data_IF_531191357179
#
_entry.id   IF_531191357179
#
_cell.length_a   1.000
_cell.length_b   1.000
_cell.length_c   1.000
_cell.angle_alpha   90.00
_cell.angle_beta   90.00
_cell.angle_gamma   90.00
#
_symmetry.space_group_name_H-M   'P 1'
#
loop_
_entity.id
_entity.type
_entity.pdbx_description
1 polymer ?
#
# COMPACT_ATOMS: atom_id res chain seq x y z
N UNK A 1 21.77 -70.92 -42.88
CA UNK A 1 21.84 -69.62 -43.57
C UNK A 1 21.19 -68.60 -43.01
N UNK A 2 22.33 -68.07 -41.93
CA UNK A 2 22.42 -67.00 -41.39
C UNK A 2 22.37 -65.65 -42.05
N UNK A 3 21.58 -64.50 -41.75
CA UNK A 3 21.61 -63.00 -42.07
C UNK A 3 22.89 -62.35 -40.86
N UNK A 4 23.18 -61.19 -41.31
CA UNK A 4 24.38 -60.76 -41.07
C UNK A 4 23.78 -59.58 -40.48
N UNK A 5 24.51 -59.33 -39.09
CA UNK A 5 24.10 -58.23 -38.05
C UNK A 5 24.78 -56.94 -38.49
N UNK A 6 23.67 -55.99 -39.13
CA UNK A 6 24.68 -54.80 -39.43
C UNK A 6 24.36 -53.69 -37.87
N UNK A 7 25.69 -52.97 -37.87
CA UNK A 7 25.47 -51.90 -36.50
C UNK A 7 25.09 -50.63 -37.00
N UNK A 8 24.09 -50.35 -35.96
CA UNK A 8 23.53 -48.98 -36.14
C UNK A 8 24.66 -47.77 -35.52
N UNK A 9 24.50 -46.71 -35.64
CA UNK A 9 25.31 -45.77 -34.98
C UNK A 9 25.19 -45.12 -34.35
N UNK A 10 26.14 -44.41 -33.26
CA UNK A 10 26.14 -44.14 -31.96
C UNK A 10 25.69 -43.42 -31.51
N UNK A 11 25.16 -43.26 -30.46
CA UNK A 11 24.34 -42.37 -29.37
C UNK A 11 25.18 -41.01 -29.04
N UNK A 12 25.42 -39.40 -29.99
CA UNK A 12 25.60 -38.05 -29.29
C UNK A 12 25.24 -38.41 -28.18
N UNK A 13 26.10 -37.96 -27.55
CA UNK A 13 26.26 -37.09 -26.24
C UNK A 13 26.00 -35.88 -26.08
N UNK A 14 24.34 -35.66 -26.18
CA UNK A 14 24.04 -34.10 -26.14
C UNK A 14 24.44 -33.74 -24.51
N UNK A 15 25.40 -32.88 -24.82
CA UNK A 15 25.44 -32.08 -23.70
C UNK A 15 24.36 -30.93 -23.37
N UNK A 16 23.74 -31.40 -21.90
CA UNK A 16 22.63 -30.21 -21.74
C UNK A 16 23.33 -28.68 -21.96
N UNK A 17 22.43 -28.18 -22.28
CA UNK A 17 22.49 -26.73 -23.60
C UNK A 17 22.21 -25.46 -21.57
N UNK A 18 23.41 -25.14 -21.96
CA UNK A 18 23.47 -23.98 -20.66
C UNK A 18 22.00 -23.34 -20.79
N UNK A 19 21.11 -23.02 -20.15
CA UNK A 19 19.95 -22.04 -20.54
C UNK A 19 20.70 -20.93 -20.59
N UNK A 20 20.17 -20.00 -21.36
CA UNK A 20 20.74 -18.73 -21.63
C UNK A 20 20.18 -17.78 -20.42
N UNK A 21 20.87 -18.06 -19.16
CA UNK A 21 20.87 -16.95 -18.04
C UNK A 21 20.24 -15.19 -18.72
N UNK A 22 18.61 -14.90 -18.68
CA UNK A 22 18.10 -13.91 -18.87
C UNK A 22 18.61 -13.03 -18.19
N UNK A 23 19.50 -11.98 -18.30
CA UNK A 23 20.07 -10.67 -17.67
C UNK A 23 18.71 -10.13 -16.92
N UNK A 24 18.76 -10.32 -15.86
CA UNK A 24 17.62 -8.96 -15.30
C UNK A 24 18.23 -7.70 -15.30
N UNK A 25 16.81 -6.87 -15.24
CA UNK A 25 17.02 -5.42 -15.45
C UNK A 25 16.66 -4.46 -14.06
N UNK A 26 16.89 -3.53 -13.70
CA UNK A 26 16.33 -3.10 -12.74
C UNK A 26 14.25 -2.96 -12.82
N UNK A 27 14.23 -2.98 -14.26
CA UNK A 27 12.54 -2.92 -14.59
C UNK A 27 11.78 -4.27 -14.06
N UNK A 28 12.66 -5.54 -13.95
CA UNK A 28 12.15 -6.41 -13.63
C UNK A 28 12.24 -6.92 -12.14
N UNK A 29 13.09 -6.23 -11.28
CA UNK A 29 12.95 -5.68 -9.57
C UNK A 29 11.79 -4.94 -9.58
N UNK A 30 11.86 -3.71 -9.95
CA UNK A 30 10.42 -3.00 -10.29
C UNK A 30 9.01 -3.91 -10.34
N UNK A 31 9.34 -4.79 -11.24
CA UNK A 31 8.16 -5.32 -11.59
C UNK A 31 7.82 -6.37 -10.25
N UNK A 32 8.61 -7.06 -9.84
CA UNK A 32 8.44 -8.15 -9.07
C UNK A 32 8.17 -7.21 -7.73
N UNK A 33 8.45 -6.13 -6.97
CA UNK A 33 8.30 -5.57 -6.02
C UNK A 33 6.89 -4.69 -6.09
N UNK A 34 6.58 -4.55 -6.83
CA UNK A 34 5.23 -3.56 -7.44
C UNK A 34 4.14 -4.58 -7.46
N UNK A 35 4.61 -6.01 -7.90
CA UNK A 35 3.47 -7.06 -7.64
C UNK A 35 3.08 -7.38 -6.27
N UNK A 36 4.09 -7.42 -5.37
CA UNK A 36 4.19 -7.88 -3.93
C UNK A 36 3.73 -6.82 -3.34
N UNK A 37 4.22 -5.34 -3.11
CA UNK A 37 3.80 -4.05 -3.11
C UNK A 37 3.22 -3.39 -4.14
N UNK A 38 1.79 -3.48 -5.06
CA UNK A 38 1.22 -2.54 -6.06
C UNK A 38 1.03 -1.08 -5.21
N UNK A 39 1.22 -0.31 -6.22
CA UNK A 39 1.48 1.27 -6.07
C UNK A 39 0.24 1.77 -5.53
N UNK A 40 -1.18 1.11 -6.39
CA UNK A 40 -2.39 1.50 -5.81
C UNK A 40 -3.06 1.33 -4.44
N UNK A 41 -2.31 0.53 -3.65
CA UNK A 41 -2.29 0.44 -2.26
C UNK A 41 -1.50 1.99 -1.40
N UNK A 42 -0.63 2.47 -2.38
CA UNK A 42 -0.17 3.87 -1.62
C UNK A 42 -1.15 5.04 -1.12
N UNK A 43 -1.15 5.65 -0.02
CA UNK A 43 -1.68 6.76 0.23
C UNK A 43 -1.66 8.08 -0.88
N UNK A 44 -2.66 8.68 -1.10
CA UNK A 44 -2.49 9.92 -2.00
C UNK A 44 -1.34 10.75 -2.20
N UNK A 45 -1.14 10.98 -0.69
CA UNK A 45 0.13 11.84 -0.58
C UNK A 45 1.29 11.24 -1.10
N UNK A 46 1.61 9.91 -0.87
CA UNK A 46 2.50 9.21 -0.90
C UNK A 46 3.59 9.55 -2.13
N UNK A 47 5.01 8.84 -2.42
CA UNK A 47 5.99 8.81 -3.36
C UNK A 47 6.62 7.52 -3.51
N UNK A 48 5.60 6.68 -3.81
CA UNK A 48 6.52 4.77 -4.34
C UNK A 48 7.12 4.80 -5.55
N UNK A 49 7.81 3.68 -5.70
CA UNK A 49 8.14 3.30 -6.94
C UNK A 49 9.36 3.80 -7.36
N UNK A 50 9.83 3.51 -8.42
CA UNK A 50 11.37 3.42 -8.92
C UNK A 50 11.56 5.39 -8.95
N UNK A 51 12.51 5.91 -8.11
CA UNK A 51 12.89 7.71 -7.83
C UNK A 51 14.44 7.70 -8.74
N UNK A 52 15.29 7.36 -8.32
CA UNK A 52 16.07 7.25 -9.84
C UNK A 52 16.55 5.85 -10.45
N UNK A 53 17.28 5.84 -11.89
CA UNK A 53 17.62 4.99 -12.58
C UNK A 53 17.12 4.67 -13.51
N UNK A 54 17.81 3.87 -14.76
CA UNK A 54 16.91 3.37 -16.04
C UNK A 54 16.54 1.72 -15.58
N UNK A 55 14.95 2.11 -15.98
CA UNK A 55 14.81 0.25 -15.97
C UNK A 55 15.23 -0.72 -16.75
N UNK A 56 15.64 -0.11 -18.12
CA UNK A 56 16.67 -0.96 -19.10
C UNK A 56 18.01 -1.53 -18.67
N UNK A 57 18.63 -0.68 -17.39
CA UNK A 57 19.78 -1.25 -16.79
C UNK A 57 19.45 -2.88 -15.93
N UNK A 58 21.31 -3.47 -16.16
CA UNK A 58 21.08 -4.61 -15.48
C UNK A 58 21.31 -4.43 -14.33
N UNK A 59 20.94 -5.94 -13.67
CA UNK A 59 20.99 -5.69 -12.23
C UNK A 59 21.32 -7.34 -11.59
N UNK A 60 22.47 -7.37 -10.92
CA UNK A 60 22.96 -8.56 -10.35
C UNK A 60 23.17 -8.75 -8.82
N UNK A 61 23.13 -7.17 -8.11
CA UNK A 61 22.48 -7.16 -6.75
C UNK A 61 21.86 -5.77 -6.17
N UNK A 62 20.98 -6.33 -5.50
CA UNK A 62 20.20 -5.42 -4.76
C UNK A 62 20.54 -5.36 -3.32
N UNK A 63 20.46 -4.23 -2.86
CA UNK A 63 20.56 -3.53 -1.40
C UNK A 63 19.23 -3.40 -1.20
N UNK A 64 18.94 -3.70 0.30
CA UNK A 64 17.97 -3.32 1.36
C UNK A 64 18.41 -2.33 2.20
N UNK A 65 17.47 -0.97 2.35
CA UNK A 65 17.49 -0.31 3.82
C UNK A 65 16.16 0.01 4.12
N UNK A 66 16.16 0.66 5.43
CA UNK A 66 14.41 1.53 6.25
C UNK A 66 14.91 2.85 4.85
N UNK A 67 16.03 3.41 5.62
CA UNK A 67 15.84 4.91 5.07
C UNK A 67 16.98 5.28 3.55
N UNK A 68 17.23 6.16 2.84
CA UNK A 68 18.16 6.75 2.14
C UNK A 68 18.78 7.47 2.63
N UNK A 69 19.53 7.98 3.65
CA UNK A 69 20.62 8.77 4.08
C UNK A 69 21.96 8.71 3.07
N UNK A 70 23.07 9.58 3.17
CA UNK A 70 23.94 9.67 2.73
C UNK A 70 24.59 8.10 2.87
N UNK A 71 24.89 8.23 4.19
CA UNK A 71 25.90 6.94 4.43
C UNK A 71 25.44 5.68 4.09
N UNK A 72 23.54 5.09 4.06
CA UNK A 72 23.33 4.09 3.47
C UNK A 72 23.60 3.94 1.96
N UNK A 73 23.05 5.25 0.82
CA UNK A 73 23.45 5.15 -0.21
C UNK A 73 25.09 5.07 -0.42
N UNK A 74 26.18 6.09 0.06
CA UNK A 74 27.53 5.29 0.37
C UNK A 74 28.26 3.60 0.32
N UNK A 75 27.31 3.32 1.20
CA UNK A 75 27.58 1.90 1.75
C UNK A 75 26.96 1.19 0.47
N UNK A 76 25.94 0.77 -0.46
CA UNK A 76 25.21 0.54 -1.41
C UNK A 76 25.96 1.26 -2.36
N UNK A 77 26.80 1.81 -3.07
CA UNK A 77 27.59 2.23 -3.97
C UNK A 77 28.64 1.25 -3.47
N UNK A 78 29.33 1.20 -2.40
CA UNK A 78 30.55 0.59 -1.93
C UNK A 78 30.76 -0.74 -2.78
N UNK A 79 29.28 -1.46 -1.97
CA UNK A 79 29.62 -3.05 -1.95
C UNK A 79 28.66 -3.59 -3.19
N UNK A 80 28.98 -2.42 -4.44
CA UNK A 80 28.76 -2.26 -6.09
C UNK A 80 27.00 -3.13 -6.01
N UNK A 81 26.09 -2.55 -5.27
CA UNK A 81 24.99 -2.53 -5.74
C UNK A 81 23.93 -1.63 -6.65
N UNK A 82 23.47 -2.64 -7.41
CA UNK A 82 22.95 -1.89 -9.19
C UNK A 82 21.64 -1.53 -8.44
N UNK A 83 21.01 -1.67 -7.52
CA UNK A 83 19.59 -0.62 -6.90
C UNK A 83 19.88 -1.11 -5.46
N UNK A 84 18.86 0.07 -4.95
CA UNK A 84 18.74 -0.08 -3.81
C UNK A 84 17.06 0.34 -3.14
N UNK A 85 16.19 -0.46 -2.99
CA UNK A 85 15.34 -0.89 -2.02
C UNK A 85 15.30 -0.23 -0.91
N UNK A 86 14.28 0.69 -0.55
CA UNK A 86 14.24 1.58 0.70
C UNK A 86 12.36 1.35 1.07
N UNK A 87 12.55 2.02 2.18
CA UNK A 87 11.07 1.90 2.75
C UNK A 87 10.69 3.30 2.58
N UNK A 88 11.11 4.09 3.30
CA UNK A 88 11.64 5.53 3.13
C UNK A 88 11.47 6.08 2.31
N UNK A 89 10.97 7.09 1.40
CA UNK A 89 11.11 7.78 0.07
C UNK A 89 12.21 8.98 0.52
N UNK A 90 13.01 8.63 -0.26
CA UNK A 90 14.07 10.49 -0.29
C UNK A 90 13.28 11.33 -0.80
N UNK A 91 12.48 11.13 -1.55
CA UNK A 91 11.79 12.33 -2.07
C UNK A 91 10.08 12.57 -2.15
N UNK A 92 9.61 12.79 -0.86
CA UNK A 92 7.99 12.55 -0.45
C UNK A 92 7.20 14.23 -1.21
N UNK A 93 8.07 15.21 -1.69
CA UNK A 93 7.47 16.04 -2.46
C UNK A 93 8.11 16.41 -3.74
N UNK A 94 7.32 16.61 -4.54
CA UNK A 94 7.66 17.36 -6.36
C UNK A 94 9.22 17.79 -5.82
N UNK A 95 10.33 17.42 -6.42
CA UNK A 95 11.22 18.45 -6.34
C UNK A 95 11.61 19.51 -7.64
N UNK A 96 12.25 20.58 -8.15
CA UNK A 96 12.44 21.32 -8.76
C UNK A 96 14.23 21.16 -9.23
N UNK A 97 14.91 20.72 -8.59
CA UNK A 97 16.07 20.41 -8.37
C UNK A 97 17.13 19.50 -7.48
N UNK A 98 17.49 18.55 -8.25
CA UNK A 98 18.25 17.45 -7.77
C UNK A 98 19.77 17.97 -7.17
N UNK A 99 19.95 18.65 -7.42
CA UNK A 99 21.18 19.46 -7.29
C UNK A 99 22.39 19.23 -5.90
N UNK A 100 23.50 18.61 -5.92
CA UNK A 100 24.56 17.70 -5.14
C UNK A 100 24.77 18.64 -3.56
N UNK A 101 24.53 20.28 -4.10
CA UNK A 101 24.17 21.04 -2.71
C UNK A 101 23.36 20.88 -1.75
N UNK A 102 22.29 20.02 -1.75
CA UNK A 102 21.19 19.83 -1.11
C UNK A 102 21.49 18.36 -0.45
N UNK A 103 21.14 18.08 0.86
CA UNK A 103 21.77 16.78 1.34
C UNK A 103 20.70 15.63 0.57
N UNK A 104 19.36 15.92 0.25
CA UNK A 104 18.94 14.66 -0.59
C UNK A 104 19.39 14.63 -2.21
N UNK A 105 19.98 16.40 -3.09
CA UNK A 105 20.96 16.03 -3.78
C UNK A 105 21.51 15.62 -3.89
N UNK A 106 22.94 15.80 -3.39
CA UNK A 106 24.11 14.52 -2.77
C UNK A 106 23.70 13.39 -2.96
N UNK A 107 22.79 12.92 -2.36
CA UNK A 107 22.30 11.19 -2.17
C UNK A 107 22.17 10.61 -3.70
N UNK A 108 21.40 11.38 -4.54
CA UNK A 108 20.77 11.15 -5.74
C UNK A 108 22.07 11.42 -6.57
N UNK A 109 23.19 12.04 -6.10
CA UNK A 109 23.98 12.18 -7.33
C UNK A 109 25.15 10.88 -6.81
N UNK A 110 25.56 10.67 -5.46
CA UNK A 110 25.91 9.40 -5.08
C UNK A 110 25.46 8.21 -5.70
N UNK A 111 24.03 8.16 -5.91
CA UNK A 111 23.38 6.83 -6.51
C UNK A 111 23.44 6.68 -8.16
N UNK A 112 23.41 8.00 -8.52
CA UNK A 112 23.15 7.87 -10.14
C UNK A 112 24.68 7.71 -10.63
N UNK A 113 25.62 8.04 -9.99
CA UNK A 113 27.12 8.27 -10.19
C UNK A 113 27.60 6.76 -9.93
N UNK A 114 27.00 6.48 -8.80
CA UNK A 114 27.42 4.63 -8.29
C UNK A 114 26.85 3.57 -9.43
N UNK A 115 25.93 4.42 -10.04
CA UNK A 115 25.49 3.42 -11.36
C UNK A 115 24.34 2.27 -10.16
N UNK A 116 23.75 2.95 -9.40
CA UNK A 116 22.49 2.14 -8.40
C UNK A 116 21.38 3.32 -8.46
N UNK A 117 20.41 2.26 -8.94
CA UNK A 117 18.72 2.77 -8.85
C UNK A 117 18.54 2.86 -7.66
N UNK A 118 17.59 3.50 -7.48
CA UNK A 118 16.82 3.30 -6.03
C UNK A 118 15.35 3.01 -6.32
N UNK A 119 14.77 2.50 -5.48
CA UNK A 119 13.22 1.87 -5.40
C UNK A 119 12.63 2.65 -3.87
N UNK A 120 11.71 3.07 -3.58
CA UNK A 120 11.04 3.81 -2.35
C UNK A 120 9.34 2.22 -2.95
N UNK A 121 9.48 1.27 -1.52
CA UNK A 121 8.02 0.74 -1.08
C UNK A 121 7.62 1.52 0.09
N UNK A 122 6.63 2.12 0.33
CA UNK A 122 6.55 3.13 1.37
C UNK A 122 4.64 2.31 2.30
N UNK A 123 3.68 3.56 1.71
CA UNK A 123 2.57 3.06 2.50
C UNK A 123 1.30 2.01 1.53
N UNK A 124 2.46 1.70 0.21
CA UNK A 124 1.75 0.83 -0.17
C UNK A 124 2.22 -0.66 0.51
N UNK A 125 3.60 -0.74 0.89
CA UNK A 125 3.90 -1.75 1.57
C UNK A 125 3.38 -2.01 3.01
N UNK A 126 3.09 -0.88 3.81
CA UNK A 126 2.42 -1.13 4.74
C UNK A 126 1.22 -1.33 4.66
N UNK A 127 0.18 -1.52 3.39
CA UNK A 127 -1.24 -1.50 2.80
C UNK A 127 -1.14 -2.78 2.43
N UNK A 128 0.37 -3.80 1.85
CA UNK A 128 0.37 -4.93 1.28
C UNK A 128 -0.49 -6.06 1.91
N UNK A 129 -0.46 -7.14 1.75
CA UNK A 129 -0.20 -8.60 2.57
C UNK A 129 0.14 -9.46 2.02
N UNK A 130 1.19 -9.80 2.33
CA UNK A 130 2.22 -9.62 3.43
C UNK A 130 2.49 -8.51 3.26
N UNK A 131 2.94 -7.48 4.44
CA UNK A 131 3.30 -5.97 4.05
C UNK A 131 4.51 -5.84 5.58
N UNK A 132 4.61 -4.82 5.65
CA UNK A 132 5.16 -4.02 6.94
C UNK A 132 4.95 -4.67 8.24
N UNK A 133 3.53 -4.29 8.50
CA UNK A 133 2.67 -4.67 9.77
C UNK A 133 2.61 -6.20 10.20
N UNK A 134 2.82 -6.99 8.67
CA UNK A 134 2.17 -8.96 9.07
C UNK A 134 3.91 -8.74 9.66
N UNK A 135 5.12 -8.03 9.15
CA UNK A 135 6.27 -8.90 9.65
C UNK A 135 6.63 -8.19 11.42
N UNK A 136 6.16 -7.16 11.67
CA UNK A 136 5.94 -6.68 13.29
C UNK A 136 5.10 -7.54 13.58
N UNK A 137 3.72 -7.74 13.25
CA UNK A 137 2.53 -8.62 14.03
C UNK A 137 3.59 -10.48 14.38
N UNK A 138 3.93 -10.69 13.22
CA UNK A 138 4.99 -12.30 13.40
C UNK A 138 5.95 -11.97 14.64
N UNK A 139 7.05 -11.36 14.35
CA UNK A 139 7.57 -10.61 15.66
C UNK A 139 7.08 -10.62 17.13
N UNK A 140 5.91 -9.47 17.26
CA UNK A 140 5.67 -9.52 18.50
C UNK A 140 4.20 -10.96 18.97
N UNK A 141 4.87 -11.90 17.77
CA UNK A 141 4.05 -13.10 18.16
C UNK A 141 2.66 -13.76 18.01
N UNK A 142 2.09 -12.52 17.16
CA UNK A 142 0.64 -12.85 16.73
C UNK A 142 0.55 -13.33 15.38
N UNK A 143 -0.84 -13.93 14.99
CA UNK A 143 -1.14 -14.33 13.77
C UNK A 143 -2.46 -13.06 13.65
N UNK A 144 -1.07 -12.83 12.16
CA UNK A 144 -1.93 -11.44 11.60
C UNK A 144 -3.20 -11.76 11.14
N UNK A 145 -4.37 -10.85 11.32
CA UNK A 145 -6.04 -11.00 11.37
C UNK A 145 -6.14 -9.89 9.91
N UNK A 146 -6.96 -9.02 10.08
CA UNK A 146 -7.49 -8.30 9.34
C UNK A 146 -6.79 -7.25 9.82
N UNK A 147 -6.83 -6.25 8.87
CA UNK A 147 -5.97 -4.29 9.09
C UNK A 147 -6.63 -3.60 10.30
N UNK A 148 -6.47 -3.08 10.76
CA UNK A 148 -6.82 -1.59 10.96
C UNK A 148 -7.84 -1.02 10.16
N UNK A 149 -7.42 -0.90 9.37
CA UNK A 149 -7.87 -0.06 8.34
C UNK A 149 -7.88 -0.36 7.11
N UNK A 150 -9.09 -1.08 6.34
CA UNK A 150 -8.93 -1.12 5.09
C UNK A 150 -8.27 -0.17 3.96
N UNK A 151 -7.55 -0.97 3.01
CA UNK A 151 -7.70 -0.32 2.11
C UNK A 151 -7.84 -0.80 0.54
N UNK A 152 -8.95 -1.06 -0.06
CA UNK A 152 -9.03 -1.76 -1.07
C UNK A 152 -8.50 -0.79 -2.13
N UNK A 153 -7.80 -1.46 -2.78
CA UNK A 153 -7.24 -0.67 -3.92
C UNK A 153 -8.62 -1.28 -5.41
N UNK A 154 -9.64 -1.82 -4.72
CA UNK A 154 -10.60 -2.25 -5.90
C UNK A 154 -11.79 -1.45 -5.13
N UNK A 155 -12.18 -0.70 -4.47
CA UNK A 155 -13.23 0.42 -4.31
C UNK A 155 -14.03 0.64 -5.25
N UNK A 156 -15.32 0.06 -4.98
CA UNK A 156 -16.06 0.66 -6.22
C UNK A 156 -16.91 1.68 -5.24
N UNK A 157 -17.63 2.42 -6.69
CA UNK A 157 -18.61 3.39 -6.40
C UNK A 157 -19.78 2.67 -7.35
N UNK A 158 -21.27 3.17 -6.52
CA UNK A 158 -22.37 2.54 -7.12
C UNK A 158 -22.86 4.14 -7.74
N UNK A 159 -23.23 4.26 -8.84
CA UNK A 159 -23.98 5.03 -9.44
C UNK A 159 -24.97 5.21 -9.80
N UNK A 160 -26.15 6.42 -9.65
CA UNK A 160 -27.21 6.48 -10.00
C UNK A 160 -27.36 7.30 -10.81
N UNK A 161 -27.89 7.20 -12.29
CA UNK A 161 -27.24 8.54 -13.32
C UNK A 161 -29.28 8.58 -13.97
N UNK A 162 -29.75 9.75 -14.32
CA UNK A 162 -30.97 10.23 -14.11
C UNK A 162 -30.98 10.70 -16.03
N UNK A 163 -31.72 10.01 -16.93
CA UNK A 163 -31.77 10.00 -18.10
C UNK A 163 -32.99 10.29 -19.02
N UNK A 164 -33.04 11.52 -19.59
CA UNK A 164 -34.26 11.22 -20.58
C UNK A 164 -34.15 9.98 -21.66
N UNK A 165 -35.42 9.03 -21.07
CA UNK A 165 -35.73 7.68 -21.88
C UNK A 165 -34.84 7.57 -23.20
N UNK A 166 -34.76 8.41 -24.34
CA UNK A 166 -34.44 8.51 -25.26
C UNK A 166 -33.02 8.57 -25.40
N UNK A 167 -32.33 9.13 -24.45
CA UNK A 167 -31.27 9.14 -24.45
C UNK A 167 -30.33 7.84 -23.72
N UNK A 168 -31.11 7.43 -23.16
CA UNK A 168 -30.27 6.13 -21.62
C UNK A 168 -29.27 5.72 -22.58
N UNK A 169 -29.65 4.41 -23.65
CA UNK A 169 -28.97 3.66 -24.65
C UNK A 169 -27.54 5.00 -24.44
N UNK A 170 -27.59 5.63 -25.38
CA UNK A 170 -26.15 6.32 -25.56
C UNK A 170 -25.69 6.77 -24.45
N UNK A 171 -26.37 6.95 -23.50
CA UNK A 171 -25.14 7.51 -22.45
C UNK A 171 -24.61 6.66 -21.32
N UNK A 172 -25.10 5.55 -21.81
CA UNK A 172 -25.01 4.35 -20.90
C UNK A 172 -23.97 3.60 -21.61
N UNK A 173 -23.88 3.77 -22.66
CA UNK A 173 -23.23 2.92 -23.69
C UNK A 173 -21.27 3.87 -23.98
N UNK A 174 -21.16 5.36 -23.91
CA UNK A 174 -20.22 5.87 -23.45
C UNK A 174 -19.69 5.78 -22.28
N UNK A 175 -20.60 5.59 -21.09
CA UNK A 175 -20.08 5.11 -19.40
C UNK A 175 -19.03 3.82 -19.53
N UNK A 176 -20.03 3.07 -20.10
CA UNK A 176 -19.20 1.69 -20.09
C UNK A 176 -18.25 1.19 -21.00
N UNK A 177 -18.24 2.09 -22.19
CA UNK A 177 -16.54 2.20 -23.02
C UNK A 177 -15.38 2.89 -22.25
N UNK A 178 -15.78 4.04 -20.91
CA UNK A 178 -15.07 4.28 -20.44
C UNK A 178 -14.65 3.75 -18.68
N UNK A 179 -15.40 2.38 -18.99
CA UNK A 179 -14.48 1.56 -18.04
C UNK A 179 -16.84 1.39 -16.67
N UNK A 180 -16.98 1.70 -16.90
CA UNK A 180 -18.56 1.48 -15.89
C UNK A 180 -18.97 0.04 -16.24
N UNK A 181 -19.63 -0.35 -15.17
CA UNK A 181 -21.14 -1.50 -15.23
C UNK A 181 -19.84 -3.31 -15.43
N UNK A 182 -18.32 -3.32 -14.95
CA UNK A 182 -18.00 -4.44 -14.72
C UNK A 182 -18.06 -5.45 -13.43
N UNK A 183 -18.46 -5.89 -13.49
CA UNK A 183 -19.05 -7.06 -12.20
C UNK A 183 -17.96 -8.61 -12.26
N UNK A 184 -17.05 -8.75 -11.55
CA UNK A 184 -16.00 -10.11 -11.79
C UNK A 184 -15.70 -9.82 -13.71
N UNK A 185 -15.92 -10.99 -14.33
CA UNK A 185 -16.14 -11.20 -15.45
C UNK A 185 -17.17 -11.35 -16.54
N UNK A 186 -18.41 -9.81 -15.97
CA UNK A 186 -19.43 -10.15 -16.61
C UNK A 186 -19.44 -7.57 -16.57
N UNK A 187 -19.15 -7.70 -18.19
CA UNK A 187 -18.78 -6.08 -18.46
C UNK A 187 -20.63 -5.50 -19.00
N UNK A 188 -20.48 -4.74 -18.45
CA UNK A 188 -21.99 -3.82 -19.01
C UNK A 188 -23.06 -4.19 -18.06
N UNK A 189 -22.79 -4.41 -16.95
CA UNK A 189 -23.69 -4.53 -15.80
C UNK A 189 -24.32 -3.45 -15.47
N UNK A 190 -25.91 -3.14 -15.50
CA UNK A 190 -26.66 -1.87 -14.98
C UNK A 190 -27.95 -2.50 -14.64
N UNK A 191 -28.75 -1.86 -13.79
CA UNK A 191 -30.19 -1.84 -13.48
C UNK A 191 -30.75 -0.76 -14.06
N UNK A 192 -32.06 -0.53 -14.68
CA UNK A 192 -32.34 0.72 -14.96
C UNK A 192 -34.05 0.22 -14.82
N UNK A 193 -34.79 1.63 -14.57
CA UNK A 193 -36.06 1.92 -14.47
C UNK A 193 -36.50 3.14 -14.80
N UNK A 194 -38.27 2.83 -15.52
CA UNK A 194 -38.13 4.67 -15.56
C UNK A 194 -39.39 5.06 -14.48
N UNK A 195 -38.96 6.03 -14.75
CA UNK A 195 -39.61 7.33 -13.49
C UNK A 195 -39.74 8.67 -14.24
N UNK A 196 -39.94 9.77 -13.23
CA UNK A 196 -40.63 10.75 -13.99
C UNK A 196 -39.56 11.79 -12.89
N UNK A 197 -38.69 12.61 -13.61
CA UNK A 197 -37.82 13.84 -12.80
C UNK A 197 -38.55 15.00 -12.86
N UNK A 198 -38.35 15.95 -11.72
CA UNK A 198 -39.10 17.72 -12.25
C UNK A 198 -38.25 18.48 -11.79
N UNK A 199 -38.20 19.79 -12.65
CA UNK A 199 -37.56 20.84 -12.46
C UNK A 199 -38.55 22.08 -12.95
N UNK A 200 -37.39 23.30 -12.59
CA UNK A 200 -37.92 24.81 -12.94
C UNK A 200 -36.74 25.19 -13.46
N UNK A 201 -36.45 25.39 -14.63
CA UNK A 201 -35.32 25.96 -15.55
C UNK A 201 -35.31 27.49 -15.01
N UNK A 202 -34.40 28.30 -14.19
CA UNK A 202 -34.54 29.27 -13.44
C UNK A 202 -33.77 30.24 -14.84
N UNK A 203 -33.43 31.66 -14.50
CA UNK A 203 -33.12 32.68 -15.14
C UNK A 203 -31.74 32.43 -15.81
N UNK A 204 -31.17 32.35 -16.86
CA UNK A 204 -29.85 31.69 -17.54
C UNK A 204 -29.43 30.19 -17.66
N UNK A 205 -30.46 29.55 -17.65
CA UNK A 205 -30.75 27.87 -17.66
C UNK A 205 -30.89 28.32 -19.34
N UNK A 206 -30.04 26.74 -20.28
CA UNK A 206 -30.73 26.59 -21.90
C UNK A 206 -31.16 25.28 -21.46
N UNK A 207 -32.44 25.31 -20.76
CA UNK A 207 -32.75 23.81 -20.77
C UNK A 207 -33.17 23.15 -22.06
N UNK A 208 -33.11 21.78 -22.18
CA UNK A 208 -33.10 20.80 -23.51
C UNK A 208 -35.10 20.68 -23.67
N UNK A 209 -35.61 20.56 -22.62
CA UNK A 209 -36.63 20.42 -22.22
C UNK A 209 -37.31 21.57 -21.47
N UNK A 210 -38.65 21.80 -21.61
CA UNK A 210 -39.28 22.76 -20.52
C UNK A 210 -39.42 23.98 -20.87
N UNK A 211 -39.62 25.15 -20.40
CA UNK A 211 -39.07 26.64 -20.34
C UNK A 211 -39.12 27.36 -19.21
N UNK A 212 -38.25 28.61 -19.02
CA UNK A 212 -37.44 29.57 -18.10
C UNK A 212 -38.98 30.03 -17.31
N UNK A 213 -39.29 29.22 -16.00
CA UNK A 213 -39.91 29.99 -14.43
C UNK A 213 -40.65 29.26 -14.94
N UNK A 214 -41.23 27.60 -15.62
CA UNK A 214 -42.29 26.83 -15.69
C UNK A 214 -41.61 25.69 -15.47
N UNK A 215 -42.70 25.04 -14.16
CA UNK A 215 -42.10 23.41 -13.38
C UNK A 215 -42.57 22.26 -14.56
N UNK A 216 -41.32 21.84 -14.93
CA UNK A 216 -41.48 20.71 -16.31
C UNK A 216 -41.49 18.99 -15.63
N UNK A 217 -42.20 18.11 -16.10
CA UNK A 217 -41.95 17.14 -15.80
C UNK A 217 -41.80 16.31 -16.95
N UNK A 218 -40.30 15.55 -16.97
CA UNK A 218 -39.49 14.47 -17.75
C UNK A 218 -40.26 13.71 -17.52
N UNK A 219 -40.10 12.45 -18.42
CA UNK A 219 -39.74 10.91 -18.37
C UNK A 219 -38.15 10.67 -18.80
N UNK A 220 -38.10 9.95 -17.52
CA UNK A 220 -36.62 10.26 -17.40
C UNK A 220 -36.46 8.37 -16.68
N UNK A 221 -35.58 8.05 -17.46
CA UNK A 221 -35.10 6.11 -17.37
C UNK A 221 -33.98 6.87 -15.52
N UNK A 222 -34.04 6.34 -14.64
CA UNK A 222 -32.78 6.10 -13.56
C UNK A 222 -31.81 4.57 -14.38
N UNK A 223 -30.54 4.68 -14.22
CA UNK A 223 -29.85 3.50 -14.53
C UNK A 223 -28.74 3.82 -13.37
N UNK A 224 -28.33 2.25 -13.24
CA UNK A 224 -27.82 2.67 -11.61
C UNK A 224 -26.84 1.44 -11.91
N UNK A 225 -25.34 1.45 -11.79
CA UNK A 225 -24.50 0.57 -12.05
C UNK A 225 -23.21 0.97 -11.22
N UNK A 226 -21.96 0.09 -11.12
CA UNK A 226 -20.71 0.07 -10.41
C UNK A 226 -19.66 0.61 -11.30
N UNK A 227 -18.65 1.34 -10.50
CA UNK A 227 -17.91 1.12 -11.04
C UNK A 227 -16.08 1.40 -10.23
N UNK A 228 -15.13 1.21 -11.13
CA UNK A 228 -13.94 1.77 -10.05
C UNK A 228 -13.77 2.96 -9.22
N UNK A 229 -13.65 3.26 -8.38
CA UNK A 229 -13.44 4.66 -7.64
C UNK A 229 -12.89 5.39 -8.45
N UNK A 230 -11.72 5.26 -8.58
CA UNK A 230 -10.67 5.47 -9.53
C UNK A 230 -10.92 5.66 -11.18
N UNK A 231 -12.28 5.45 -11.74
CA UNK A 231 -12.96 6.24 -12.46
C UNK A 231 -13.44 7.44 -12.44
N UNK A 232 -13.88 7.83 -11.13
CA UNK A 232 -15.08 8.81 -11.06
C UNK A 232 -14.78 10.11 -11.70
N UNK A 233 -13.48 10.52 -11.46
CA UNK A 233 -13.09 11.78 -12.39
C UNK A 233 -13.57 11.66 -13.95
N UNK A 234 -13.46 10.34 -14.33
CA UNK A 234 -13.36 10.05 -16.08
C UNK A 234 -14.48 10.24 -16.12
N UNK A 235 -15.62 9.02 -15.44
CA UNK A 235 -17.16 9.15 -15.62
C UNK A 235 -17.70 10.19 -15.64
N UNK A 236 -17.44 11.03 -14.71
CA UNK A 236 -18.23 12.18 -14.63
C UNK A 236 -17.87 13.18 -15.90
N UNK A 237 -17.05 13.38 -16.17
CA UNK A 237 -16.29 14.19 -17.35
C UNK A 237 -16.85 13.79 -18.60
N UNK A 238 -16.99 11.93 -18.95
CA UNK A 238 -17.51 11.67 -19.96
C UNK A 238 -19.50 11.60 -19.54
N UNK A 239 -20.26 11.67 -18.43
CA UNK A 239 -21.59 12.22 -18.04
C UNK A 239 -21.83 12.87 -18.81
N UNK A 240 -20.85 14.18 -18.49
CA UNK A 240 -21.20 15.56 -18.52
C UNK A 240 -21.19 16.10 -20.09
N UNK A 241 -20.53 15.44 -20.96
CA UNK A 241 -20.21 15.69 -22.49
C UNK A 241 -21.03 15.02 -23.12
N UNK A 242 -21.80 13.40 -22.61
CA UNK A 242 -22.91 12.90 -23.30
C UNK A 242 -24.33 13.01 -22.88
N UNK A 243 -24.36 13.43 -21.88
CA UNK A 243 -25.68 14.00 -21.48
C UNK A 243 -26.64 14.95 -21.85
N UNK A 244 -27.73 15.05 -22.40
CA UNK A 244 -28.30 15.64 -23.11
C UNK A 244 -28.63 17.00 -22.36
N UNK A 245 -28.58 16.81 -21.08
CA UNK A 245 -28.85 18.08 -19.84
C UNK A 245 -27.26 19.11 -19.62
N UNK A 246 -27.71 20.26 -19.70
CA UNK A 246 -26.55 21.22 -19.10
C UNK A 246 -26.00 20.84 -17.88
N UNK A 247 -26.95 20.36 -17.05
CA UNK A 247 -26.95 20.04 -15.22
C UNK A 247 -27.22 18.57 -15.44
N UNK A 248 -26.49 17.92 -15.65
CA UNK A 248 -27.00 16.35 -15.37
C UNK A 248 -27.27 14.99 -13.73
N UNK A 249 -28.55 15.60 -13.76
CA UNK A 249 -28.79 14.60 -12.04
C UNK A 249 -28.06 13.06 -12.13
N UNK A 250 -27.35 13.15 -11.07
CA UNK A 250 -26.65 11.65 -10.62
C UNK A 250 -26.16 11.77 -9.24
N UNK A 251 -26.18 10.72 -8.63
CA UNK A 251 -25.48 10.14 -7.48
C UNK A 251 -24.63 9.11 -7.60
N UNK A 252 -23.27 9.09 -6.87
CA UNK A 252 -22.00 8.70 -6.51
C UNK A 252 -22.22 8.01 -5.19
N UNK A 253 -22.19 6.90 -4.39
CA UNK A 253 -21.99 6.22 -3.21
C UNK A 253 -20.84 5.43 -3.51
N UNK A 254 -19.57 5.46 -2.18
CA UNK A 254 -18.71 4.42 -2.36
C UNK A 254 -19.12 3.20 -1.55
N UNK A 255 -19.27 1.98 -2.03
CA UNK A 255 -19.67 0.65 -1.31
C UNK A 255 -18.30 0.15 -0.38
N UNK A 256 -18.68 -0.31 0.68
CA UNK A 256 -17.74 -1.11 1.51
C UNK A 256 -17.44 -2.06 1.04
N UNK A 257 -15.79 -2.13 1.43
CA UNK A 257 -16.14 -3.69 1.03
C UNK A 257 -16.07 -4.96 1.77
N UNK A 258 -16.81 -5.43 0.76
CA UNK A 258 -17.94 -7.08 1.51
C UNK A 258 -16.78 -8.21 1.07
N UNK A 259 -15.30 -8.03 0.83
CA UNK A 259 -14.55 -9.40 0.63
C UNK A 259 -14.09 -9.98 2.27
N UNK A 260 -13.61 -10.86 2.28
CA UNK A 260 -13.28 -11.64 3.44
C UNK A 260 -12.06 -10.53 4.52
N UNK A 261 -12.58 -9.57 5.18
CA UNK A 261 -11.62 -8.68 5.90
C UNK A 261 -10.40 -9.11 6.79
N UNK A 262 -10.64 -10.67 6.64
CA UNK A 262 -9.05 -11.18 7.16
C UNK A 262 -7.99 -11.15 6.48
N UNK A 263 -8.23 -11.32 5.42
CA UNK A 263 -7.83 -11.26 3.96
C UNK A 263 -7.30 -10.37 3.28
N UNK A 264 -8.03 -9.20 3.69
CA UNK A 264 -8.19 -7.60 3.08
C UNK A 264 -6.57 -6.91 3.27
N UNK A 265 -6.23 -6.09 2.47
CA UNK A 265 -5.15 -5.23 2.53
C UNK A 265 -5.50 -4.21 3.26
N UNK A 266 -4.60 -2.90 3.67
CA UNK A 266 -4.31 -2.48 4.66
C UNK A 266 -3.55 -1.85 5.85
N UNK A 267 -3.88 -0.95 6.15
CA UNK A 267 -2.71 -0.51 7.79
C UNK A 267 -2.88 -1.15 8.98
N UNK A 268 -1.92 -1.51 9.54
CA UNK A 268 -2.24 -2.49 10.63
C UNK A 268 -2.46 -3.85 10.64
N UNK A 269 -2.43 -4.33 11.65
CA UNK A 269 -2.88 -5.89 11.83
C UNK A 269 -3.70 -5.84 13.47
N UNK A 270 -4.42 -6.38 13.20
CA UNK A 270 -5.25 -7.17 14.23
C UNK A 270 -5.22 -8.47 14.60
N UNK A 271 -5.02 -9.36 15.45
CA UNK A 271 -4.34 -10.86 16.16
C UNK A 271 -4.55 -10.96 17.09
N UNK A 272 -4.39 -12.44 17.80
CA UNK A 272 -4.10 -12.62 18.94
C UNK A 272 -2.99 -13.62 19.40
N UNK A 273 -2.56 -13.23 20.61
CA UNK A 273 -1.40 -14.11 21.06
C UNK A 273 -2.35 -15.38 21.50
N UNK A 274 -0.99 -16.62 21.08
CA UNK A 274 -1.25 -17.73 21.31
C UNK A 274 -1.69 -18.06 23.12
N UNK A 275 -1.12 -17.46 23.82
CA UNK A 275 -1.83 -17.32 25.49
C UNK A 275 -2.10 -16.23 25.91
N UNK A 276 -2.92 -15.66 26.95
CA UNK A 276 -3.34 -14.69 27.96
C UNK A 276 -1.50 -14.00 28.38
N UNK A 277 -1.48 -13.24 28.29
CA UNK A 277 -0.39 -12.75 29.21
C UNK A 277 -0.36 -11.33 29.86
N UNK A 278 0.12 -10.55 30.85
CA UNK A 278 0.23 -9.30 31.69
C UNK A 278 0.69 -8.25 30.61
N UNK A 279 0.32 -6.70 30.62
CA UNK A 279 0.65 -5.99 29.92
C UNK A 279 2.31 -5.63 29.41
N UNK A 280 2.46 -5.92 31.09
CA UNK A 280 4.20 -5.99 31.66
C UNK A 280 5.12 -6.96 30.77
N UNK A 281 4.45 -8.51 30.69
CA UNK A 281 5.22 -9.39 30.28
C UNK A 281 5.18 -9.16 28.60
N UNK A 282 4.03 -8.65 27.80
CA UNK A 282 3.69 -8.42 26.35
C UNK A 282 4.63 -7.66 26.27
N UNK A 283 4.89 -5.78 27.06
CA UNK A 283 5.62 -5.16 26.72
C UNK A 283 7.22 -5.63 26.34
N UNK A 284 7.79 -6.30 27.23
CA UNK A 284 9.28 -7.16 27.76
C UNK A 284 8.98 -7.92 26.21
N UNK A 285 7.71 -8.95 25.80
CA UNK A 285 7.88 -9.71 24.80
C UNK A 285 8.42 -8.90 23.50
N UNK A 286 8.04 -7.53 23.14
CA UNK A 286 7.73 -6.76 22.18
C UNK A 286 9.52 -6.18 22.25
N UNK A 287 9.78 -5.84 23.60
CA UNK A 287 11.04 -5.71 23.15
C UNK A 287 12.44 -6.10 23.04
N UNK A 288 12.38 -7.16 23.12
CA UNK A 288 13.20 -8.86 23.11
C UNK A 288 12.94 -8.93 21.06
N UNK A 289 11.71 -8.71 20.57
CA UNK A 289 11.65 -9.01 19.77
C UNK A 289 11.95 -8.23 18.75
N UNK A 290 11.89 -6.80 18.72
CA UNK A 290 12.89 -6.07 17.93
C UNK A 290 14.21 -5.44 17.92
N UNK A 291 14.60 -4.89 16.47
CA UNK A 291 16.25 -4.88 17.04
C UNK A 291 16.37 -3.14 18.34
N UNK A 292 17.53 -3.45 18.52
CA UNK A 292 17.59 -2.67 19.94
C UNK A 292 17.99 -1.02 19.62
N UNK A 293 16.96 -0.29 20.28
CA UNK A 293 17.59 1.52 19.89
C UNK A 293 17.44 2.11 21.41
N UNK A 294 17.92 3.26 21.13
CA UNK A 294 18.18 4.10 22.20
C UNK A 294 16.50 4.84 23.00
N UNK A 295 15.52 4.62 22.03
CA UNK A 295 13.83 4.89 22.57
C UNK A 295 13.67 3.51 23.52
N UNK A 296 14.16 2.64 23.04
CA UNK A 296 13.29 0.92 23.95
C UNK A 296 12.04 1.12 23.20
N UNK A 297 11.30 0.36 23.91
CA UNK A 297 10.04 -0.03 24.24
C UNK A 297 9.35 0.32 25.39
N UNK A 298 8.08 1.34 25.53
CA UNK A 298 7.16 1.79 26.75
C UNK A 298 5.86 1.64 26.80
N UNK A 299 4.99 1.73 27.83
CA UNK A 299 3.72 1.29 27.38
C UNK A 299 2.87 1.95 28.12
N UNK A 300 1.81 2.26 27.95
CA UNK A 300 0.54 2.94 28.92
C UNK A 300 -0.74 1.79 29.09
N UNK A 301 -1.21 1.82 30.02
CA UNK A 301 -1.96 1.04 30.77
C UNK A 301 -1.66 0.25 31.94
N UNK A 302 -2.46 -0.33 32.35
CA UNK A 302 -2.73 -1.28 33.74
C UNK A 302 -1.44 -2.43 33.46
N UNK A 303 -0.22 -1.73 34.49
CA UNK A 303 0.95 -3.41 33.90
C UNK A 303 0.55 -4.58 34.28
N UNK A 304 -0.32 -4.79 35.18
CA UNK A 304 -1.08 -6.12 35.14
C UNK A 304 -2.42 -6.81 34.71
N UNK A 305 -3.03 -6.10 33.83
CA UNK A 305 -4.14 -6.03 32.81
C UNK A 305 -3.51 -7.24 31.78
N UNK A 306 -4.21 -8.11 31.30
CA UNK A 306 -4.56 -9.25 30.83
C UNK A 306 -4.51 -9.04 29.34
N UNK A 307 -3.55 -9.38 28.65
CA UNK A 307 -3.48 -8.77 27.33
C UNK A 307 -3.65 -10.30 26.62
N UNK A 308 -4.66 -10.20 25.49
CA UNK A 308 -4.91 -11.54 24.48
C UNK A 308 -4.83 -10.92 22.72
N UNK A 309 -5.73 -10.01 23.05
CA UNK A 309 -6.14 -9.43 21.97
C UNK A 309 -5.51 -8.16 21.39
N UNK A 310 -4.21 -7.82 20.15
CA UNK A 310 -3.75 -7.00 20.01
C UNK A 310 -3.47 -6.23 18.56
N UNK A 311 -3.49 -4.92 18.37
CA UNK A 311 -3.63 -4.68 17.64
C UNK A 311 -2.00 -4.23 17.11
N UNK A 312 -1.49 -4.04 15.89
CA UNK A 312 -0.29 -3.77 15.73
C UNK A 312 -0.32 -2.48 14.36
N UNK A 313 0.31 -1.75 14.56
CA UNK A 313 0.70 -1.00 13.18
C UNK A 313 2.34 -0.28 13.37
N UNK A 314 3.12 -0.70 12.11
CA UNK A 314 4.09 -0.29 12.15
C UNK A 314 4.56 1.54 11.99
N UNK A 315 5.42 2.03 12.04
CA UNK A 315 5.64 3.43 12.05
C UNK A 315 4.94 4.58 12.86
N UNK A 316 4.41 5.33 12.32
CA UNK A 316 3.64 6.53 13.38
C UNK A 316 2.52 6.01 13.39
N UNK A 317 1.66 5.88 14.55
CA UNK A 317 0.49 5.33 14.16
C UNK A 317 -0.53 6.05 15.41
N UNK A 318 -0.28 7.07 15.53
CA UNK A 318 -1.39 8.10 16.47
C UNK A 318 -3.14 8.40 16.26
N UNK A 319 -2.37 8.29 14.57
CA UNK A 319 -3.41 8.59 13.62
C UNK A 319 -4.87 7.42 13.73
N UNK A 320 -4.61 6.04 13.86
CA UNK A 320 -5.22 5.19 14.59
C UNK A 320 -6.00 4.83 15.79
N UNK A 321 -5.21 5.43 16.73
CA UNK A 321 -6.00 5.16 18.14
C UNK A 321 -7.45 5.16 18.03
N UNK A 322 -8.19 6.09 17.65
CA UNK A 322 -9.65 6.31 17.21
C UNK A 322 -10.18 4.70 16.50
N UNK A 323 -9.47 4.56 15.86
CA UNK A 323 -9.93 3.32 15.07
C UNK A 323 -9.78 2.00 16.39
N UNK A 324 -8.67 2.13 16.43
CA UNK A 324 -8.02 0.69 17.17
C UNK A 324 -8.98 0.81 18.75
N UNK A 325 -9.87 1.59 19.11
CA UNK A 325 -10.45 1.86 20.33
C UNK A 325 -12.16 1.15 20.22
N UNK A 326 -12.17 1.22 18.84
CA UNK A 326 -13.59 0.28 18.25
C UNK A 326 -13.12 -0.90 17.93
N UNK A 327 -11.63 -1.25 17.95
CA UNK A 327 -11.79 -2.91 17.27
C UNK A 327 -11.93 -3.91 18.61
N UNK A 328 -11.81 -3.60 20.12
CA UNK A 328 -11.94 -4.36 20.91
C UNK A 328 -10.96 -4.83 21.54
N UNK A 329 -9.82 -4.46 21.37
CA UNK A 329 -8.36 -5.24 21.96
C UNK A 329 -7.86 -4.71 23.15
N UNK A 330 -6.99 -5.81 23.39
CA UNK A 330 -6.38 -5.36 24.88
C UNK A 330 -5.57 -4.33 24.84
N UNK A 331 -4.49 -4.31 23.73
CA UNK A 331 -3.00 -2.98 23.38
C UNK A 331 -2.98 -2.93 22.07
N UNK A 332 -2.63 -2.25 22.04
CA UNK A 332 -2.25 -1.57 20.46
C UNK A 332 -0.67 -1.05 20.65
N UNK A 333 0.25 -1.77 19.61
CA UNK A 333 1.31 -1.91 19.52
C UNK A 333 2.20 -1.04 18.42
N UNK A 334 2.34 0.19 18.55
CA UNK A 334 3.31 1.35 17.31
C UNK A 334 3.98 1.99 17.64
N UNK A 335 4.50 3.30 16.65
CA UNK A 335 5.55 4.24 17.27
C UNK A 335 4.95 5.65 17.22
N UNK A 336 5.97 6.63 17.60
CA UNK A 336 5.95 7.90 17.42
C UNK A 336 4.33 8.30 18.47
N UNK A 337 3.90 8.01 19.08
CA UNK A 337 3.25 8.07 20.04
C UNK A 337 3.67 9.64 21.17
N UNK A 338 2.22 10.96 21.26
CA UNK A 338 2.99 12.06 21.98
C UNK A 338 1.62 11.81 23.20
N UNK A 339 2.04 12.47 23.56
CA UNK A 339 1.45 12.50 25.40
C UNK A 339 0.05 12.66 25.51
N UNK A 340 -0.85 13.94 25.12
CA UNK A 340 -1.49 14.58 24.65
C UNK A 340 -2.35 13.19 24.08
N UNK A 341 -2.12 12.75 22.71
CA UNK A 341 -3.04 11.92 22.37
C UNK A 341 -3.37 10.51 23.22
N UNK A 342 -2.12 9.56 23.81
CA UNK A 342 -2.20 8.61 24.22
C UNK A 342 -2.91 8.93 25.61
N UNK A 343 -2.89 10.26 26.57
CA UNK A 343 -3.78 10.56 27.63
C UNK A 343 -5.25 10.61 27.43
N UNK A 344 -5.57 10.97 25.99
CA UNK A 344 -7.00 11.45 26.03
C UNK A 344 -7.60 9.91 25.64
N UNK A 345 -7.08 9.34 24.92
CA UNK A 345 -6.87 7.84 24.51
C UNK A 345 -7.65 6.52 25.39
N UNK A 346 -6.55 6.77 26.62
CA UNK A 346 -6.71 5.99 27.86
C UNK A 346 -7.65 6.56 29.09
N UNK A 347 -7.74 8.02 28.91
CA UNK A 347 -8.98 8.25 30.05
C UNK A 347 -10.47 8.30 29.09
N UNK A 348 -10.79 7.86 27.62
CA UNK A 348 -11.80 7.74 26.98
C UNK A 348 -11.84 6.03 27.22
N UNK A 349 -10.91 5.07 27.66
CA UNK A 349 -11.63 4.01 27.87
C UNK A 349 -11.07 2.91 26.89
N UNK A 350 -9.93 3.95 26.10
CA UNK A 350 -9.30 3.31 24.78
C UNK A 350 -8.50 1.83 25.22
N UNK A 351 -7.78 0.53 24.53
CA UNK A 351 -6.99 0.12 24.91
C UNK A 351 -5.48 0.69 25.12
N UNK A 352 -4.58 -0.65 25.68
CA UNK A 352 -3.35 -0.29 26.40
C UNK A 352 -2.38 0.17 25.22
N UNK A 353 -1.50 0.99 25.45
CA UNK A 353 -0.80 1.06 24.02
C UNK A 353 0.92 0.65 24.37
N UNK A 354 1.48 0.59 23.64
CA UNK A 354 2.80 0.33 23.33
C UNK A 354 3.14 0.67 22.31
N UNK A 355 4.67 1.62 22.78
CA UNK A 355 5.24 2.98 21.76
C UNK A 355 6.58 2.15 21.63
N UNK A 356 7.02 1.85 20.07
CA UNK A 356 8.60 1.38 20.01
C UNK A 356 8.94 2.46 19.29
N UNK A 357 9.94 2.24 19.48
CA UNK A 357 11.39 2.72 17.80
C UNK A 357 10.61 2.89 16.75
N UNK A 358 10.07 4.00 16.10
CA UNK A 358 9.74 3.67 14.31
C UNK A 358 10.52 2.94 13.88
N UNK A 359 12.06 2.92 13.60
CA UNK A 359 13.00 2.64 13.00
C UNK A 359 12.50 0.98 13.36
N UNK A 360 12.68 0.51 14.27
CA UNK A 360 12.69 -1.17 14.93
C UNK A 360 11.61 -1.64 14.36
N UNK A 361 10.24 -0.72 14.97
CA UNK A 361 9.11 -1.62 13.88
C UNK A 361 9.10 -1.64 12.57
N UNK A 362 9.72 -1.18 11.63
CA UNK A 362 9.54 -1.14 9.97
C UNK A 362 11.24 -1.95 9.86
N UNK A 363 12.12 -1.71 10.38
CA UNK A 363 13.63 -2.29 9.91
C UNK A 363 13.27 -3.35 9.20
N UNK A 364 12.67 -4.57 10.04
CA UNK A 364 12.54 -5.89 9.38
C UNK A 364 12.52 -6.55 8.43
N UNK A 365 11.01 -5.58 7.66
CA UNK A 365 10.47 -5.35 6.45
C UNK A 365 11.62 -5.70 5.68
N UNK A 366 12.92 -4.78 5.95
CA UNK A 366 13.89 -5.55 4.58
C UNK A 366 14.06 -6.88 4.33
N UNK A 367 14.06 -7.75 5.45
CA UNK A 367 14.09 -9.16 5.08
C UNK A 367 12.94 -8.86 4.07
N UNK A 368 11.67 -9.29 4.42
CA UNK A 368 10.34 -9.86 3.76
C UNK A 368 10.91 -9.27 2.31
N UNK A 369 10.76 -7.70 2.00
CA UNK A 369 11.46 -7.18 0.63
C UNK A 369 12.39 -8.16 0.06
N UNK A 370 13.73 -8.17 0.89
CA UNK A 370 14.82 -8.98 0.28
C UNK A 370 13.85 -10.60 -0.13
N UNK A 371 13.61 -11.23 0.38
CA UNK A 371 12.91 -12.37 -0.09
C UNK A 371 11.75 -12.19 -1.01
N UNK A 372 11.52 -11.33 -0.88
CA UNK A 372 10.62 -11.58 -2.61
C UNK A 372 11.32 -11.08 -3.94
N UNK A 373 12.58 -10.45 -4.12
CA UNK A 373 13.50 -10.35 -4.91
C UNK A 373 14.07 -11.64 -5.26
N UNK A 374 14.54 -12.07 -3.89
CA UNK A 374 15.14 -13.71 -4.22
C UNK A 374 14.12 -14.79 -4.49
N UNK A 375 13.08 -14.79 -4.33
CA UNK A 375 11.83 -15.85 -4.72
C UNK A 375 11.49 -15.32 -6.27
N UNK A 376 11.45 -13.97 -6.31
CA UNK A 376 11.53 -14.07 -8.40
C UNK A 376 12.64 -14.07 -8.92
N UNK A 377 13.97 -13.79 -8.25
CA UNK A 377 15.01 -13.88 -9.21
C UNK A 377 16.28 -14.45 -8.48
N UNK A 378 16.10 -15.73 -8.32
CA UNK A 378 17.39 -16.49 -7.34
C UNK A 378 18.58 -16.38 -8.11
N UNK A 379 18.97 -15.76 -8.68
CA UNK A 379 20.25 -15.43 -9.63
C UNK A 379 20.23 -13.94 -9.65
N UNK A 380 20.02 -13.26 -8.71
CA UNK A 380 20.03 -11.50 -8.24
C UNK A 380 20.41 -12.03 -7.10
N UNK A 381 22.01 -11.40 -6.77
CA UNK A 381 22.33 -11.28 -5.06
C UNK A 381 21.57 -10.72 -4.34
N UNK A 382 20.83 -10.81 -2.82
CA UNK A 382 20.22 -10.06 -2.14
C UNK A 382 21.08 -9.48 -0.87
N UNK A 383 21.07 -8.12 -0.56
CA UNK A 383 22.11 -7.70 1.02
C UNK A 383 21.18 -6.66 1.97
N UNK A 384 21.22 -7.01 2.54
CA UNK A 384 20.48 -6.31 3.51
C UNK A 384 21.86 -4.94 4.14
N UNK A 385 21.31 -3.78 4.35
CA UNK A 385 22.24 -2.67 4.78
C UNK A 385 21.49 -2.85 6.12
N UNK A 386 22.53 -3.08 7.39
CA UNK A 386 22.03 -2.84 8.70
C UNK A 386 22.15 -1.92 9.53
N UNK A 387 22.81 -0.73 8.88
CA UNK A 387 23.11 0.37 9.57
C UNK A 387 22.01 1.16 9.98
N UNK A 388 22.12 1.40 11.33
CA UNK A 388 20.79 2.14 12.03
C UNK A 388 20.96 3.35 11.96
N UNK A 389 19.51 3.68 11.26
CA UNK A 389 19.56 5.33 10.86
C UNK A 389 18.49 5.71 11.53
N UNK A 390 18.12 4.99 12.80
CA UNK A 390 17.59 5.47 13.65
C UNK A 390 17.64 7.21 14.10
N UNK A 391 17.12 8.22 14.36
CA UNK A 391 17.82 9.62 15.12
C UNK A 391 18.24 9.65 16.09
N UNK A 392 18.08 9.08 17.07
CA UNK A 392 17.82 9.12 18.30
C UNK A 392 19.46 8.12 19.02
N UNK A 393 19.96 8.93 19.37
CA UNK A 393 21.78 7.88 19.41
C UNK A 393 21.69 8.22 20.64
N UNK A 394 21.15 8.66 22.14
CA UNK A 394 21.51 8.41 23.32
C UNK A 394 20.28 8.44 24.03
N UNK A 395 20.13 7.47 25.06
CA UNK A 395 19.45 7.31 26.18
C UNK A 395 19.61 7.77 27.51
N UNK A 396 19.07 8.39 28.33
CA UNK A 396 19.25 8.53 29.67
C UNK A 396 18.11 8.72 30.43
N UNK A 397 18.31 7.36 31.21
CA UNK A 397 17.44 7.56 32.57
C UNK A 397 17.80 7.99 33.70
N UNK A 398 16.78 8.57 35.04
CA UNK A 398 17.46 9.14 36.02
C UNK A 398 17.64 7.97 37.12
N UNK A 399 18.54 8.03 37.92
CA UNK A 399 19.09 6.83 38.66
C UNK A 399 17.22 6.56 39.99
N UNK A 400 17.22 5.15 39.72
CA UNK A 400 15.72 4.96 40.86
C UNK A 400 15.98 5.22 41.87
N UNK A 401 17.07 5.71 42.29
CA UNK A 401 17.16 5.91 43.99
C UNK A 401 16.81 7.39 44.54
N UNK A 402 15.56 7.33 44.35
CA UNK A 402 14.46 8.18 44.87
C UNK A 402 13.33 7.83 45.42
#
# INVERSE_FOLDING_TARGET
MTPSMTAGPGAGNASPRLGCMTERTVGDIVAALEEAYPPNLAESWDAVGLICGDPAEKVSKVAFALDCTQAVADRAVEMGADMLVVHHPLLMRGVTSVAANTPKGKVIHTLVRGGCALFAAHTNADSARPGVSDKLAELVGITAGRPIKVVDPNTTDLWGVHVPAAYSRRVMEALFDAGAGSIGNYSNCSFAWDGSGGFTPEDGADPTDGSVGEYYTAKETRVQFVAPTRLRAQLVSVLREVHPYEEPAFDVITLEYTGDINTATGLGRVGELPEAMTLREFTQQVANALPVTEWGVRAAGDPDQMVKKVAVSSGSGDSFLADVARLGVDVYVTSDLRHHPVDEHLRAGGPAVIDTAHWASEFPWTTQASEVVAAAYPDVQTEIISLRTDPWTISAHADKCR
#
